data_IF_903083615199
#
_entry.id   IF_903083615199
#
_cell.length_a   1.000
_cell.length_b   1.000
_cell.length_c   1.000
_cell.angle_alpha   90.00
_cell.angle_beta   90.00
_cell.angle_gamma   90.00
#
_symmetry.space_group_name_H-M   'P 1'
#
loop_
_entity.id
_entity.type
_entity.pdbx_description
1 polymer ?
#
# COMPACT_ATOMS: atom_id res chain seq x y z
N UNK A 1 0.11 -20.55 -13.49
CA UNK A 1 -0.84 -19.88 -14.77
C UNK A 1 0.06 -19.10 -15.38
N UNK A 2 1.36 -18.49 -15.08
CA UNK A 2 2.26 -17.58 -15.49
C UNK A 2 2.06 -16.30 -14.69
N UNK A 3 0.93 -15.82 -13.44
CA UNK A 3 0.71 -14.41 -12.93
C UNK A 3 1.58 -14.60 -11.73
N UNK A 4 1.19 -13.38 -10.96
CA UNK A 4 1.78 -13.28 -9.81
C UNK A 4 0.48 -12.88 -9.13
N UNK A 5 0.27 -13.89 -8.01
CA UNK A 5 -0.62 -13.69 -6.68
C UNK A 5 -0.35 -13.58 -5.12
N UNK A 6 -1.93 -12.77 -4.70
CA UNK A 6 -1.36 -12.44 -3.67
C UNK A 6 -2.54 -13.07 -3.19
N UNK A 7 -2.11 -13.82 -2.02
CA UNK A 7 -2.71 -14.29 -0.75
C UNK A 7 -2.34 -13.79 0.57
N UNK A 8 -3.92 -13.91 1.32
CA UNK A 8 -3.63 -13.70 3.00
C UNK A 8 -3.77 -15.10 3.45
N UNK A 9 -2.95 -15.39 4.84
CA UNK A 9 -3.29 -16.56 5.06
C UNK A 9 -3.25 -16.29 6.87
N UNK A 10 -3.62 -16.77 8.06
CA UNK A 10 -3.28 -16.96 9.40
C UNK A 10 -1.86 -17.50 9.57
N UNK A 11 -1.10 -16.80 9.93
CA UNK A 11 0.72 -17.74 10.28
C UNK A 11 0.69 -17.46 11.95
N UNK A 12 1.48 -18.60 11.78
CA UNK A 12 1.84 -19.40 13.08
C UNK A 12 2.70 -18.69 13.46
N UNK A 13 2.41 -17.68 15.18
CA UNK A 13 3.42 -17.45 15.69
C UNK A 13 4.59 -18.66 15.98
N UNK A 14 5.46 -18.45 15.70
CA UNK A 14 6.94 -19.30 16.24
C UNK A 14 7.32 -19.68 17.94
N UNK A 15 7.01 -18.15 18.70
CA UNK A 15 6.44 -18.56 20.14
C UNK A 15 5.16 -18.61 20.45
N UNK A 16 4.41 -19.79 21.01
CA UNK A 16 3.39 -20.73 21.36
C UNK A 16 2.47 -19.58 22.34
N UNK A 17 3.65 -18.64 23.65
CA UNK A 17 2.39 -17.53 23.92
C UNK A 17 1.96 -16.66 23.21
N UNK A 18 2.20 -16.51 21.97
CA UNK A 18 1.88 -14.98 21.14
C UNK A 18 0.97 -15.64 20.23
N UNK A 19 -0.28 -14.79 19.82
CA UNK A 19 -1.02 -14.66 19.22
C UNK A 19 -0.51 -14.91 17.67
N UNK A 20 -1.18 -15.78 16.10
CA UNK A 20 -0.37 -15.60 15.30
C UNK A 20 -0.67 -14.72 14.87
N UNK A 21 -0.10 -14.09 13.75
CA UNK A 21 0.34 -13.03 12.51
C UNK A 21 -1.17 -13.26 11.79
N UNK A 22 -1.53 -11.81 11.08
CA UNK A 22 -2.17 -11.90 9.68
C UNK A 22 -1.40 -11.23 9.10
N UNK A 23 -1.05 -12.79 7.69
CA UNK A 23 0.25 -12.22 6.75
C UNK A 23 -0.57 -12.19 5.43
N UNK A 24 0.20 -11.74 4.69
CA UNK A 24 -0.02 -11.94 3.14
C UNK A 24 1.24 -12.16 2.75
N UNK A 25 1.22 -13.07 1.16
CA UNK A 25 2.42 -13.55 0.58
C UNK A 25 2.07 -12.81 -0.87
N UNK A 26 2.89 -12.54 -1.65
CA UNK A 26 2.90 -12.64 -3.30
C UNK A 26 3.69 -13.73 -3.65
N UNK A 27 3.47 -14.40 -4.45
CA UNK A 27 3.76 -15.72 -5.23
C UNK A 27 3.97 -15.68 -6.71
N UNK A 28 5.42 -14.98 -7.17
CA UNK A 28 5.81 -14.93 -8.54
C UNK A 28 4.92 -16.57 -9.32
N UNK A 29 5.10 -16.21 -11.12
CA UNK A 29 4.88 -17.04 -12.00
C UNK A 29 5.24 -17.99 -12.24
N UNK A 30 6.54 -18.65 -11.32
CA UNK A 30 7.56 -19.59 -11.27
C UNK A 30 6.79 -20.78 -9.35
N UNK A 31 5.92 -19.95 -9.05
CA UNK A 31 5.28 -20.56 -7.93
C UNK A 31 6.27 -20.35 -6.43
N UNK A 32 7.23 -19.19 -6.54
CA UNK A 32 7.98 -18.78 -5.46
C UNK A 32 7.47 -17.60 -4.17
N UNK A 33 7.36 -17.62 -3.19
CA UNK A 33 7.10 -16.50 -2.53
C UNK A 33 8.10 -15.23 -2.53
N UNK A 34 7.64 -14.60 -3.66
CA UNK A 34 9.02 -12.86 -3.36
C UNK A 34 8.73 -12.07 -2.83
N UNK A 35 7.52 -11.92 -1.80
CA UNK A 35 7.13 -11.31 -0.62
C UNK A 35 6.33 -11.98 0.40
N UNK A 36 6.90 -11.75 1.45
CA UNK A 36 6.23 -11.80 2.67
C UNK A 36 5.94 -10.80 3.73
N UNK A 37 4.70 -10.40 4.06
CA UNK A 37 4.44 -9.43 4.97
C UNK A 37 3.30 -9.67 6.12
N UNK A 38 4.08 -9.24 7.23
CA UNK A 38 2.65 -9.58 8.38
C UNK A 38 2.04 -8.05 8.90
N UNK A 39 0.65 -7.73 9.13
CA UNK A 39 0.23 -7.10 9.37
C UNK A 39 0.45 -6.15 10.42
N UNK A 40 1.18 -5.08 10.24
CA UNK A 40 1.95 -4.19 11.22
C UNK A 40 0.78 -3.50 12.43
N UNK A 41 -0.48 -3.64 11.85
CA UNK A 41 -1.45 -2.76 12.77
C UNK A 41 -2.53 -3.47 13.20
N UNK A 42 -2.42 -4.72 13.51
CA UNK A 42 -4.34 -5.21 14.02
C UNK A 42 -5.20 -4.45 14.56
N UNK A 43 -6.39 -4.33 14.19
CA UNK A 43 -7.83 -3.68 14.56
C UNK A 43 -7.97 -4.22 15.61
N UNK A 44 -7.29 -3.54 16.61
CA UNK A 44 -7.48 -3.51 18.10
C UNK A 44 -8.98 -2.90 18.47
N UNK A 45 -10.02 -3.38 18.94
CA UNK A 45 -9.68 -4.75 20.05
C UNK A 45 -10.34 -5.53 19.38
N UNK A 46 -10.55 -5.13 17.81
CA UNK A 46 -11.39 -6.78 17.56
C UNK A 46 -10.92 -7.95 16.93
N UNK A 47 -9.33 -7.57 16.39
CA UNK A 47 -8.19 -8.66 15.88
C UNK A 47 -7.55 -8.90 17.00
N UNK A 48 -7.18 -10.27 17.25
CA UNK A 48 -6.51 -10.73 18.20
C UNK A 48 -5.41 -10.78 17.79
N UNK A 49 -4.79 -10.52 16.48
CA UNK A 49 -3.75 -10.80 15.90
C UNK A 49 -2.52 -10.27 16.20
N UNK A 50 -1.48 -11.06 16.96
CA UNK A 50 0.27 -10.32 16.84
C UNK A 50 0.81 -9.05 16.02
N UNK A 51 0.90 -8.08 15.97
CA UNK A 51 1.96 -7.01 15.22
C UNK A 51 3.25 -7.75 14.55
N UNK A 52 2.96 -6.98 13.10
CA UNK A 52 3.86 -7.35 12.38
C UNK A 52 5.31 -7.21 12.95
N UNK A 53 6.36 -7.92 12.25
CA UNK A 53 7.68 -7.37 12.50
C UNK A 53 8.70 -7.05 11.05
N UNK A 54 8.16 -7.42 10.15
CA UNK A 54 8.67 -7.40 8.70
C UNK A 54 9.27 -6.02 8.18
N UNK A 55 8.19 -5.36 8.85
CA UNK A 55 8.23 -3.92 7.77
C UNK A 55 7.03 -3.57 6.83
N UNK A 56 7.76 -2.78 5.90
CA UNK A 56 7.14 -2.59 4.43
C UNK A 56 7.58 -3.43 3.28
N UNK A 57 8.11 -4.40 3.06
CA UNK A 57 8.97 -5.42 1.64
C UNK A 57 8.66 -4.71 0.70
N UNK A 58 9.25 -4.73 0.00
CA UNK A 58 9.15 -4.29 -1.59
C UNK A 58 10.03 -5.55 -2.30
N UNK A 59 8.77 -5.75 -3.65
CA UNK A 59 9.81 -7.20 -4.61
C UNK A 59 9.38 -6.72 -6.15
N UNK A 60 10.41 -7.53 -6.83
CA UNK A 60 9.84 -7.27 -8.25
C UNK A 60 8.73 -7.99 -8.70
N UNK A 61 7.85 -7.04 -9.33
CA UNK A 61 6.38 -7.37 -10.42
C UNK A 61 6.74 -7.68 -11.81
N UNK A 62 6.02 -7.66 -12.57
CA UNK A 62 5.54 -7.92 -13.83
C UNK A 62 5.87 -6.19 -14.58
N UNK A 63 6.62 -6.25 -15.33
CA UNK A 63 6.28 -5.12 -16.62
C UNK A 63 7.09 -4.14 -15.69
N UNK A 64 8.47 -4.05 -14.67
CA UNK A 64 9.29 -3.09 -14.29
C UNK A 64 8.65 -2.57 -12.76
N UNK A 65 7.42 -3.40 -12.45
CA UNK A 65 6.53 -3.14 -11.34
C UNK A 65 7.35 -3.50 -9.58
N UNK A 66 7.61 -2.75 -9.06
CA UNK A 66 7.64 -2.62 -7.83
C UNK A 66 6.30 -2.65 -6.72
N UNK A 67 6.10 -4.22 -6.60
CA UNK A 67 5.16 -4.55 -5.72
C UNK A 67 5.25 -4.40 -4.28
N UNK A 68 4.22 -3.93 -3.23
CA UNK A 68 3.99 -3.92 -1.98
C UNK A 68 2.58 -4.63 -1.98
N UNK A 69 2.70 -5.16 -0.47
CA UNK A 69 0.94 -5.45 0.24
C UNK A 69 1.25 -4.32 1.58
N UNK A 70 -0.29 -4.57 1.71
CA UNK A 70 -0.93 -4.33 3.34
C UNK A 70 -2.34 -4.99 3.29
N UNK A 71 -2.63 -4.89 4.73
CA UNK A 71 -3.72 -5.92 5.07
C UNK A 71 -4.36 -4.55 5.62
N UNK A 72 -5.57 -4.43 5.31
CA UNK A 72 -7.40 -3.73 5.66
C UNK A 72 -6.96 -2.50 6.87
N UNK A 73 -6.95 -2.69 7.83
CA UNK A 73 -6.51 -1.39 8.13
C UNK A 73 -5.17 -0.66 8.39
N UNK A 74 -3.86 -1.55 7.82
CA UNK A 74 -3.05 -1.07 7.79
C UNK A 74 -2.78 -0.11 6.44
N UNK A 75 -4.07 -0.30 5.34
CA UNK A 75 -4.38 1.27 4.66
C UNK A 75 -4.63 2.64 4.78
N UNK A 76 -5.12 2.63 5.87
CA UNK A 76 -5.55 3.64 6.70
C UNK A 76 -4.69 4.83 7.11
N UNK A 77 -2.99 3.95 7.42
CA UNK A 77 -1.89 4.34 7.92
C UNK A 77 -1.04 4.68 6.87
N UNK A 78 -0.83 5.92 7.22
CA UNK A 78 -0.23 6.61 5.32
C UNK A 78 0.73 6.21 5.53
N UNK A 79 1.74 6.31 6.65
CA UNK A 79 2.92 6.17 6.84
C UNK A 79 3.77 4.58 6.21
N UNK A 80 2.70 3.74 6.42
CA UNK A 80 3.02 2.42 5.51
C UNK A 80 3.19 2.80 3.93
N UNK A 81 2.07 3.61 3.86
CA UNK A 81 2.26 3.47 1.80
C UNK A 81 3.79 4.22 1.48
N UNK A 82 3.84 5.23 2.49
CA UNK A 82 5.43 5.88 2.44
C UNK A 82 6.14 5.93 2.15
N UNK A 83 6.68 4.63 3.17
CA UNK A 83 7.52 3.42 3.49
C UNK A 83 7.77 2.58 2.22
N UNK A 84 7.05 2.10 1.59
CA UNK A 84 6.94 1.26 0.87
C UNK A 84 7.45 2.49 -0.86
N UNK A 85 6.62 3.61 -0.43
CA UNK A 85 7.16 4.33 -1.78
C UNK A 85 8.36 4.71 -1.55
N UNK A 86 9.02 5.03 -0.98
CA UNK A 86 10.63 5.23 -0.40
C UNK A 86 10.98 3.93 -0.81
N UNK A 87 11.22 2.51 -0.70
CA UNK A 87 11.45 1.45 -1.23
C UNK A 87 11.40 1.19 -2.79
N UNK A 88 10.91 1.99 -2.99
CA UNK A 88 10.69 1.88 -4.47
C UNK A 88 9.35 1.56 -5.00
N UNK A 89 8.66 1.09 -3.97
CA UNK A 89 6.91 0.86 -4.84
C UNK A 89 6.34 1.25 -5.78
N UNK A 90 5.59 0.96 -6.66
CA UNK A 90 5.22 1.76 -7.47
C UNK A 90 3.52 1.12 -7.71
N UNK A 91 3.34 0.31 -7.13
CA UNK A 91 2.16 -0.98 -7.46
C UNK A 91 1.76 -1.00 -5.91
N UNK A 92 1.15 -0.43 -5.06
CA UNK A 92 0.53 -0.95 -3.67
C UNK A 92 -0.48 -1.73 -3.69
N UNK A 93 -0.36 -2.36 -2.75
CA UNK A 93 -1.68 -3.53 -3.13
C UNK A 93 -2.14 -3.63 -1.55
N UNK A 94 -3.85 -3.87 -1.56
CA UNK A 94 -4.66 -3.52 -0.29
C UNK A 94 -5.47 -4.40 0.02
N UNK A 95 -5.47 -5.69 0.71
CA UNK A 95 -6.21 -6.85 0.33
C UNK A 95 -6.76 -6.44 2.08
N UNK A 96 -8.38 -6.85 1.69
CA UNK A 96 -9.43 -6.51 3.09
C UNK A 96 -10.57 -7.06 3.25
N UNK A 97 -11.12 -6.76 4.64
CA UNK A 97 -12.58 -7.37 5.12
C UNK A 97 -12.69 -5.97 5.49
N UNK A 98 -13.25 -5.00 4.99
CA UNK A 98 -13.82 -3.71 5.26
C UNK A 98 -15.56 -3.82 5.79
N UNK A 99 -16.08 -3.89 6.22
CA UNK A 99 -17.43 -3.58 6.42
C UNK A 99 -18.08 -2.30 6.24
N UNK A 100 -19.88 -2.42 5.79
CA UNK A 100 -20.11 -0.74 5.49
C UNK A 100 -20.18 0.54 6.27
N UNK A 101 -19.58 0.21 7.32
CA UNK A 101 -19.29 1.64 8.17
C UNK A 101 -17.97 2.41 7.51
N UNK A 102 -17.25 1.91 6.89
CA UNK A 102 -16.20 2.36 6.64
C UNK A 102 -16.00 2.52 5.21
N UNK A 103 -17.17 3.04 4.00
CA UNK A 103 -16.65 2.82 2.70
C UNK A 103 -16.01 4.16 2.56
N UNK A 104 -16.23 5.38 2.67
CA UNK A 104 -16.06 6.62 2.34
C UNK A 104 -14.50 6.72 2.91
N UNK A 105 -14.09 5.71 3.92
CA UNK A 105 -12.81 6.05 4.51
C UNK A 105 -12.05 5.00 3.41
N UNK A 106 -12.37 3.96 2.96
CA UNK A 106 -11.69 3.07 2.06
C UNK A 106 -11.52 3.77 0.70
N UNK A 107 -12.36 4.38 0.52
CA UNK A 107 -11.88 5.17 -1.12
C UNK A 107 -11.22 6.46 -1.29
N UNK A 108 -11.09 6.78 -0.03
CA UNK A 108 -10.44 8.12 0.26
C UNK A 108 -9.13 7.74 0.50
N UNK A 109 -9.00 6.89 1.37
CA UNK A 109 -7.62 6.16 1.98
C UNK A 109 -6.83 5.63 0.18
N UNK A 110 -7.78 4.53 -0.33
CA UNK A 110 -6.63 4.41 -1.59
C UNK A 110 -6.44 5.38 -2.33
N UNK A 111 -7.21 6.45 -2.93
CA UNK A 111 -6.83 7.55 -3.76
C UNK A 111 -5.67 8.83 -2.88
N UNK A 112 -5.73 8.70 -1.99
CA UNK A 112 -4.89 9.12 -0.81
C UNK A 112 -3.39 8.09 -0.72
N UNK A 113 -3.28 7.33 -1.04
CA UNK A 113 -2.51 6.56 -0.70
C UNK A 113 -1.36 6.32 -2.45
N UNK A 114 -2.20 6.76 -3.29
CA UNK A 114 -1.75 7.01 -4.69
C UNK A 114 -1.14 8.10 -4.40
N UNK A 115 -1.96 8.96 -4.74
CA UNK A 115 -1.75 10.62 -4.87
C UNK A 115 -0.58 10.88 -4.36
N UNK A 116 -0.32 10.76 -3.21
CA UNK A 116 0.93 11.10 -1.66
C UNK A 116 1.96 10.90 -2.21
N UNK A 117 1.85 9.52 -2.85
CA UNK A 117 3.60 8.53 -3.30
C UNK A 117 3.40 8.32 -4.42
N UNK A 118 2.35 9.34 -5.51
CA UNK A 118 2.81 8.92 -7.03
C UNK A 118 2.90 7.60 -7.48
N UNK A 119 1.96 6.73 -6.82
CA UNK A 119 1.85 5.29 -7.05
C UNK A 119 0.61 4.40 -7.64
N UNK A 120 0.49 3.30 -8.47
CA UNK A 120 -0.76 2.72 -8.33
C UNK A 120 -1.08 1.80 -6.87
N UNK A 121 -2.61 2.22 -6.68
CA UNK A 121 -3.03 1.16 -5.81
C UNK A 121 -4.08 0.39 -6.27
N UNK A 122 -3.76 -1.09 -5.93
CA UNK A 122 -4.82 -1.95 -6.50
C UNK A 122 -5.51 -2.31 -4.88
N UNK A 123 -6.50 -2.07 -4.89
CA UNK A 123 -7.30 -2.84 -3.39
C UNK A 123 -8.32 -3.76 -3.79
N UNK A 124 -8.79 -4.69 -2.94
CA UNK A 124 -9.16 -5.59 -3.23
C UNK A 124 -10.01 -5.75 -1.91
N UNK A 125 -11.67 -5.95 -1.80
CA UNK A 125 -12.04 -5.91 -0.27
C UNK A 125 -13.56 -7.28 -0.10
N UNK A 126 -13.60 -7.84 0.91
CA UNK A 126 -14.69 -9.12 0.43
C UNK A 126 -15.85 -8.11 0.30
N UNK A 127 -16.79 -9.38 -0.13
CA UNK A 127 -18.09 -8.74 -0.62
C UNK A 127 -19.01 -9.57 0.21
N UNK A 128 -20.13 -9.66 0.44
CA UNK A 128 -21.24 -10.77 0.82
C UNK A 128 -21.02 -10.42 2.55
N UNK A 129 -22.18 -11.10 2.77
CA UNK A 129 -22.52 -11.60 4.67
C UNK A 129 -21.53 -12.68 5.24
N UNK A 130 -20.66 -12.63 6.10
CA UNK A 130 -20.00 -13.48 6.65
C UNK A 130 -20.86 -15.04 7.90
N UNK A 131 -21.79 -13.74 8.40
CA UNK A 131 -22.51 -14.35 9.19
C UNK A 131 -23.03 -13.17 10.54
N UNK A 132 -21.39 -12.33 10.47
CA UNK A 132 -21.21 -11.19 11.26
C UNK A 132 -21.40 -9.70 11.00
N UNK A 133 -20.46 -9.60 9.61
CA UNK A 133 -20.11 -8.64 9.01
C UNK A 133 -20.35 -8.24 7.61
N UNK A 134 -21.11 -6.89 7.31
CA UNK A 134 -21.75 -7.21 5.53
C UNK A 134 -20.38 -6.31 4.94
N UNK A 135 -19.78 -7.34 4.43
CA UNK A 135 -18.34 -6.38 3.41
C UNK A 135 -19.07 -6.17 2.18
N UNK A 136 -18.75 -4.96 1.71
CA UNK A 136 -19.25 -4.24 0.61
C UNK A 136 -18.93 -4.43 -1.00
N UNK A 137 -17.64 -4.95 -0.86
CA UNK A 137 -16.88 -5.29 -1.79
C UNK A 137 -16.07 -4.13 -2.52
N UNK A 138 -16.29 -3.09 -3.59
CA UNK A 138 -16.32 -1.92 -3.95
C UNK A 138 -14.48 -2.26 -4.33
N UNK A 139 -13.88 -3.19 -5.01
CA UNK A 139 -12.65 -3.49 -5.53
C UNK A 139 -11.98 -2.17 -6.37
N UNK A 140 -10.86 -1.75 -5.87
CA UNK A 140 -10.72 -0.49 -6.50
C UNK A 140 -9.26 -0.61 -7.10
N UNK A 141 -8.96 -0.09 -8.80
CA UNK A 141 -7.50 0.02 -8.98
C UNK A 141 -7.59 1.66 -9.20
N UNK A 142 -6.39 2.38 -8.61
CA UNK A 142 -6.45 3.82 -8.64
C UNK A 142 -5.05 4.26 -9.46
N UNK A 143 -5.26 5.43 -10.03
CA UNK A 143 -4.01 5.56 -10.69
C UNK A 143 -2.99 6.33 -10.13
N UNK A 144 -1.76 6.70 -10.56
CA UNK A 144 -0.54 6.99 -9.66
C UNK A 144 -0.98 8.57 -8.79
N UNK A 145 -1.71 9.42 -10.03
CA UNK A 145 -2.60 10.71 -9.57
C UNK A 145 -3.78 10.79 -8.98
N UNK A 146 -3.98 9.24 -8.60
CA UNK A 146 -5.30 9.35 -7.39
C UNK A 146 -6.48 9.69 -8.18
N UNK A 147 -6.94 9.36 -9.57
CA UNK A 147 -7.75 8.69 -10.28
C UNK A 147 -8.10 7.59 -10.47
N UNK A 148 -9.34 7.26 -10.16
CA UNK A 148 -10.18 5.87 -9.87
C UNK A 148 -10.01 5.27 -11.85
N UNK A 149 -9.09 4.34 -11.95
CA UNK A 149 -9.19 3.95 -13.15
C UNK A 149 -10.68 2.40 -13.57
N UNK A 150 -10.66 1.82 -12.20
CA UNK A 150 -12.04 1.25 -11.65
C UNK A 150 -12.13 0.84 -10.48
N UNK A 151 -13.55 0.95 -10.50
CA UNK A 151 -14.26 1.10 -9.57
C UNK A 151 -15.72 -0.38 -9.40
N UNK A 152 -15.10 -1.44 -8.62
CA UNK A 152 -15.93 -2.43 -8.65
C UNK A 152 -17.53 -2.16 -7.75
N UNK A 153 -18.06 -3.10 -7.97
CA UNK A 153 -19.89 -2.84 -7.20
C UNK A 153 -20.10 -3.80 -5.75
N UNK A 154 -21.13 -3.60 -5.50
CA UNK A 154 -21.04 -4.30 -3.89
C UNK A 154 -21.60 -6.04 -4.35
N UNK A 155 -20.69 -6.54 -5.51
CA UNK A 155 -21.05 -8.06 -6.14
C UNK A 155 -19.87 -8.64 -5.17
N UNK A 156 -20.04 -9.91 -4.76
CA UNK A 156 -19.25 -11.12 -4.59
C UNK A 156 -18.49 -12.03 -5.10
N UNK A 157 -19.17 -11.52 -6.97
CA UNK A 157 -18.40 -12.15 -7.82
C UNK A 157 -17.80 -11.55 -8.76
N UNK A 158 -17.74 -10.56 -8.53
CA UNK A 158 -17.27 -9.14 -9.30
C UNK A 158 -15.31 -9.64 -9.97
N UNK A 159 -15.14 -9.31 -10.57
CA UNK A 159 -13.95 -8.96 -11.18
C UNK A 159 -13.71 -8.08 -12.09
N UNK A 160 -12.59 -6.87 -11.37
CA UNK A 160 -12.38 -5.49 -11.93
C UNK A 160 -10.96 -5.81 -12.61
N UNK A 161 -10.46 -5.25 -13.63
CA UNK A 161 -9.11 -5.52 -14.01
C UNK A 161 -9.33 -3.62 -15.13
N UNK A 162 -7.83 -3.74 -14.78
CA UNK A 162 -6.97 -2.27 -15.50
C UNK A 162 -6.31 -2.26 -16.02
N UNK A 163 -5.35 -2.05 -16.76
CA UNK A 163 -3.94 -1.89 -17.40
C UNK A 163 -3.43 -0.77 -16.85
N UNK A 164 -2.36 -1.19 -15.97
CA UNK A 164 -1.56 0.02 -15.38
C UNK A 164 0.17 0.09 -15.96
N UNK A 165 1.00 1.21 -16.02
CA UNK A 165 2.16 1.40 -16.48
C UNK A 165 3.30 1.60 -15.57
N UNK A 166 3.57 0.94 -14.78
CA UNK A 166 4.58 0.90 -13.59
C UNK A 166 5.47 2.39 -13.69
N UNK A 167 5.92 2.43 -14.97
CA UNK A 167 6.88 3.48 -15.77
C UNK A 167 6.43 4.90 -15.52
N UNK A 168 5.18 4.99 -15.59
CA UNK A 168 4.24 6.43 -15.51
C UNK A 168 4.25 6.58 -14.42
N UNK A 169 4.12 6.19 -13.41
CA UNK A 169 4.61 6.50 -12.06
C UNK A 169 5.89 6.76 -11.24
N UNK A 170 6.53 6.11 -12.01
CA UNK A 170 8.12 6.41 -11.91
C UNK A 170 8.81 7.59 -12.58
N UNK A 171 8.54 7.78 -13.77
CA UNK A 171 8.26 9.16 -14.38
C UNK A 171 7.91 10.92 -13.86
N UNK A 172 6.55 10.02 -13.59
CA UNK A 172 5.94 11.73 -12.01
C UNK A 172 6.77 11.32 -11.06
N UNK A 173 7.21 10.87 -10.77
CA UNK A 173 8.11 10.68 -9.02
C UNK A 173 9.41 11.83 -9.70
N UNK A 174 9.99 11.82 -11.20
CA UNK A 174 11.06 12.58 -11.24
C UNK A 174 11.14 13.49 -11.90
N UNK A 175 9.69 13.72 -12.79
CA UNK A 175 9.46 14.86 -13.88
C UNK A 175 8.26 15.80 -13.46
N UNK A 176 7.02 15.73 -12.03
CA UNK A 176 6.02 16.18 -11.77
C UNK A 176 7.05 17.18 -10.75
N UNK A 177 7.03 18.56 -11.18
CA UNK A 177 7.22 19.28 -10.29
C UNK A 177 5.78 19.57 -9.06
N UNK A 178 4.99 18.28 -8.86
CA UNK A 178 3.97 18.40 -8.51
C UNK A 178 4.17 18.84 -6.74
N UNK A 179 2.85 19.61 -6.32
CA UNK A 179 2.99 20.03 -4.73
C UNK A 179 3.27 18.78 -3.67
N UNK A 180 3.03 17.78 -3.84
CA UNK A 180 2.83 16.48 -3.28
C UNK A 180 4.13 15.24 -4.01
N UNK A 181 4.92 15.81 -4.80
CA UNK A 181 5.99 15.06 -5.24
C UNK A 181 6.96 14.74 -3.68
N UNK A 182 6.94 13.78 -2.93
CA UNK A 182 7.55 13.50 -1.75
C UNK A 182 9.40 13.76 -1.59
N UNK A 183 9.57 13.29 -3.45
CA UNK A 183 11.16 13.45 -3.72
C UNK A 183 11.77 14.37 -3.85
N UNK A 184 10.77 15.43 -3.85
CA UNK A 184 10.53 17.28 -4.62
C UNK A 184 10.83 18.24 -3.07
N UNK A 185 12.79 17.52 -2.90
CA UNK A 185 12.78 18.30 -1.19
C UNK A 185 12.76 19.81 -1.40
N UNK A 186 12.67 20.57 -2.47
CA UNK A 186 12.35 21.80 -2.67
C UNK A 186 11.17 22.33 -1.93
N UNK A 187 10.02 21.21 -2.79
CA UNK A 187 8.54 21.91 -2.54
C UNK A 187 8.19 21.40 -0.89
N UNK A 188 9.21 20.40 -0.21
CA UNK A 188 8.98 20.25 0.86
C UNK A 188 9.72 21.45 1.97
N UNK A 189 10.01 22.54 1.39
CA UNK A 189 10.73 23.71 2.29
C UNK A 189 12.29 23.26 2.74
N UNK A 190 12.68 22.12 1.97
CA UNK A 190 14.21 21.49 2.05
C UNK A 190 15.09 22.44 0.97
N UNK A 191 16.01 23.41 1.17
CA UNK A 191 16.93 23.91 -0.24
C UNK A 191 18.38 23.74 0.77
N UNK A 192 18.94 23.00 -0.03
CA UNK A 192 20.21 22.43 0.62
C UNK A 192 21.34 23.57 -0.41
N UNK A 193 21.43 24.51 -1.10
CA UNK A 193 22.60 25.28 -1.84
C UNK A 193 22.34 27.13 -0.18
N UNK A 194 23.27 27.52 -1.24
CA UNK A 194 23.56 29.09 -0.55
C UNK A 194 22.48 30.26 -0.80
N UNK A 195 21.71 30.59 0.60
CA UNK A 195 20.82 31.15 0.24
C UNK A 195 19.02 30.35 0.58
N UNK A 196 19.35 28.97 0.31
CA UNK A 196 18.31 28.33 1.03
C UNK A 196 17.80 27.78 2.29
N UNK A 197 17.05 26.57 2.64
CA UNK A 197 16.58 26.46 3.60
C UNK A 197 17.07 24.75 3.99
N UNK A 198 18.51 24.88 4.29
CA UNK A 198 18.43 23.44 4.85
C UNK A 198 18.06 23.07 6.37
N UNK A 199 17.30 23.80 7.02
CA UNK A 199 16.57 23.65 8.61
C UNK A 199 15.33 23.37 8.06
N UNK A 200 14.50 22.11 8.16
CA UNK A 200 13.59 21.61 7.71
C UNK A 200 13.21 21.24 9.49
N UNK A 201 11.93 21.97 9.73
CA UNK A 201 11.55 21.03 11.27
C UNK A 201 10.76 19.90 10.97
N UNK A 202 11.03 19.20 9.85
CA UNK A 202 10.14 17.95 10.04
C UNK A 202 11.40 16.85 10.01
N UNK A 203 11.60 15.81 10.88
CA UNK A 203 12.83 15.21 11.04
C UNK A 203 12.87 14.05 9.41
N UNK A 204 11.73 13.77 8.92
CA UNK A 204 12.25 12.72 8.15
C UNK A 204 12.85 13.28 6.76
N UNK A 205 12.58 14.69 6.36
CA UNK A 205 13.34 15.24 5.06
C UNK A 205 14.79 15.64 5.59
N UNK A 206 14.97 15.45 6.89
CA UNK A 206 16.34 15.77 7.15
C UNK A 206 17.02 14.38 6.59
N UNK A 207 16.12 13.50 6.92
CA UNK A 207 16.48 12.22 7.13
C UNK A 207 17.19 11.67 5.15
N UNK A 208 15.82 11.88 5.02
CA UNK A 208 15.86 11.75 3.62
C UNK A 208 16.89 12.44 2.56
N UNK A 209 16.75 13.65 3.43
CA UNK A 209 18.44 14.74 2.45
C UNK A 209 19.71 14.32 2.97
N UNK A 210 19.58 13.43 4.12
CA UNK A 210 20.79 12.87 4.26
C UNK A 210 21.24 11.23 4.02
N UNK A 211 20.33 10.77 3.24
CA UNK A 211 20.46 9.17 2.94
C UNK A 211 20.32 8.45 3.80
N UNK A 212 19.61 8.54 4.65
CA UNK A 212 19.42 7.80 5.84
C UNK A 212 18.04 6.81 5.93
N UNK A 213 17.31 6.90 4.64
CA UNK A 213 16.40 6.36 4.52
C UNK A 213 16.74 4.95 2.89
#
# INVERSE_FOLDING_TARGET
AGVYGVFSIMERNPDPDKNPYNSAVIINPEGEICLHYRKLFPWNPIEPWYPGDLGMPVCDGPGGSKLSVCICHDGMIPELAREAAYKGCNVYIRISGYSTQVNDQWILTNRSNAWQNLMYTVSVNLAGYDGVFYYFGEGQITNYDGTVLVQGQRNPYEIVTAEIFPEKADAARREWGLENNIYNLGHRGYVAYPGGQPDTQLTYIKDLAEGRY
#
